data_IF_999558254616
#
_entry.id   IF_999558254616
#
_cell.length_a   1.000
_cell.length_b   1.000
_cell.length_c   1.000
_cell.angle_alpha   90.00
_cell.angle_beta   90.00
_cell.angle_gamma   90.00
#
_symmetry.space_group_name_H-M   'P 1'
#
loop_
_entity.id
_entity.type
_entity.pdbx_description
1 polymer ?
#
# COMPACT_ATOMS: atom_id res chain seq x y z
N UNK A 1 -14.33 32.15 -2.43
CA UNK A 1 -14.69 31.59 -3.30
C UNK A 1 -13.21 31.11 -4.55
N UNK A 2 -12.72 32.10 -4.43
CA UNK A 2 -11.12 31.99 -5.29
C UNK A 2 -10.09 30.58 -4.54
N UNK A 3 -10.02 30.60 -2.91
CA UNK A 3 -9.21 29.95 -2.46
C UNK A 3 -9.95 28.73 -2.55
N UNK A 4 -11.44 28.44 -2.61
CA UNK A 4 -12.05 26.71 -2.76
C UNK A 4 -11.77 26.24 -3.44
N UNK A 5 -11.97 27.10 -5.17
CA UNK A 5 -11.51 26.72 -6.33
C UNK A 5 -10.09 26.34 -6.61
N UNK A 6 -9.03 26.97 -6.29
CA UNK A 6 -7.70 26.29 -6.06
C UNK A 6 -7.82 25.24 -5.33
N UNK A 7 -8.60 24.99 -3.94
CA UNK A 7 -8.24 23.75 -3.31
C UNK A 7 -8.48 22.53 -3.91
N UNK A 8 -9.86 22.60 -4.57
CA UNK A 8 -10.09 21.88 -5.58
C UNK A 8 -9.63 21.05 -6.58
N UNK A 9 -9.04 21.79 -7.19
CA UNK A 9 -8.19 21.80 -8.23
C UNK A 9 -6.70 21.41 -7.88
N UNK A 10 -6.35 21.31 -6.38
CA UNK A 10 -5.25 20.54 -6.12
C UNK A 10 -5.55 19.34 -5.59
N UNK A 11 -6.68 19.01 -5.05
CA UNK A 11 -6.85 17.72 -4.85
C UNK A 11 -7.17 17.02 -6.17
N UNK A 12 -7.90 17.51 -7.11
CA UNK A 12 -8.21 16.56 -8.37
C UNK A 12 -6.66 16.55 -9.15
N UNK A 13 -5.92 17.07 -8.86
CA UNK A 13 -4.58 17.01 -9.60
C UNK A 13 -3.70 15.94 -9.13
N UNK A 14 -3.86 15.71 -7.29
CA UNK A 14 -2.73 14.30 -6.52
C UNK A 14 -3.93 13.51 -7.00
N UNK A 15 -5.36 13.47 -7.09
CA UNK A 15 -5.74 11.86 -7.53
C UNK A 15 -5.49 11.63 -8.44
N UNK A 16 -5.23 12.58 -9.95
CA UNK A 16 -4.71 11.90 -11.38
C UNK A 16 -3.41 11.27 -11.63
N UNK A 17 -2.56 12.18 -10.59
CA UNK A 17 -1.04 11.29 -10.15
C UNK A 17 -1.61 10.00 -9.73
N UNK A 18 -2.26 10.50 -8.68
CA UNK A 18 -2.04 8.53 -7.75
C UNK A 18 -2.83 7.53 -9.09
N UNK A 19 -3.47 7.90 -9.77
CA UNK A 19 -3.88 7.00 -10.38
C UNK A 19 -2.42 6.60 -11.46
N UNK A 20 -2.30 7.50 -12.29
CA UNK A 20 -1.36 7.27 -13.90
C UNK A 20 -0.21 6.37 -12.57
N UNK A 21 0.40 6.91 -11.54
CA UNK A 21 1.22 6.02 -10.73
C UNK A 21 0.91 4.63 -10.72
N UNK A 22 -0.48 4.49 -10.23
CA UNK A 22 -1.09 3.43 -9.48
C UNK A 22 -1.10 1.99 -10.98
N UNK A 23 -1.26 3.02 -12.63
CA UNK A 23 -1.63 2.43 -13.63
C UNK A 23 -0.31 1.96 -14.13
N UNK A 24 0.93 2.71 -14.07
CA UNK A 24 2.24 2.74 -14.40
C UNK A 24 2.84 0.79 -13.49
N UNK A 25 2.57 1.13 -12.12
CA UNK A 25 3.12 -0.04 -11.11
C UNK A 25 2.19 -1.16 -11.92
N UNK A 26 1.20 -0.73 -12.15
CA UNK A 26 0.42 -2.91 -12.55
C UNK A 26 0.86 -2.87 -13.68
N UNK A 27 1.38 -2.02 -15.06
CA UNK A 27 2.31 -2.44 -16.03
C UNK A 27 3.73 -3.07 -15.46
N UNK A 28 4.43 -2.42 -14.73
CA UNK A 28 5.66 -2.82 -14.34
C UNK A 28 5.10 -4.61 -13.64
N UNK A 29 4.71 -4.26 -12.98
CA UNK A 29 4.58 -5.99 -11.52
C UNK A 29 3.89 -6.51 -13.04
N UNK A 30 3.25 -6.78 -13.42
CA UNK A 30 3.11 -7.43 -14.72
C UNK A 30 3.03 -8.17 -15.33
N UNK A 31 3.84 -7.21 -16.48
CA UNK A 31 4.68 -7.44 -17.96
C UNK A 31 5.50 -7.25 -17.73
N UNK A 32 6.50 -7.08 -16.78
CA UNK A 32 7.69 -6.69 -17.07
C UNK A 32 8.53 -8.05 -16.14
N UNK A 33 9.64 -8.30 -16.79
CA UNK A 33 10.50 -9.04 -16.19
C UNK A 33 10.88 -8.70 -14.84
N UNK A 34 10.74 -7.58 -14.43
CA UNK A 34 11.33 -7.17 -12.96
C UNK A 34 10.15 -7.68 -12.02
N UNK A 35 8.82 -7.65 -12.32
CA UNK A 35 7.43 -7.87 -11.38
C UNK A 35 7.89 -9.38 -11.51
N UNK A 36 7.95 -9.80 -12.39
CA UNK A 36 8.06 -11.21 -12.23
C UNK A 36 9.01 -12.01 -11.18
N UNK A 37 10.08 -11.71 -11.22
CA UNK A 37 11.61 -11.87 -10.75
C UNK A 37 10.62 -11.24 -9.13
N UNK A 38 10.28 -10.09 -8.64
CA UNK A 38 9.69 -9.83 -7.52
C UNK A 38 9.09 -11.05 -6.49
N UNK A 39 7.95 -11.28 -7.40
CA UNK A 39 7.26 -12.27 -7.07
C UNK A 39 8.02 -13.71 -6.99
N UNK A 40 8.77 -13.96 -7.48
CA UNK A 40 9.36 -14.85 -7.53
C UNK A 40 10.68 -14.84 -6.49
N UNK A 41 11.12 -14.09 -6.10
CA UNK A 41 11.76 -14.22 -5.21
C UNK A 41 11.48 -13.93 -3.33
N UNK A 42 10.02 -13.02 -3.91
CA UNK A 42 9.32 -13.23 -2.29
C UNK A 42 8.32 -14.47 -2.20
N UNK A 43 8.45 -15.61 -3.20
CA UNK A 43 7.64 -16.98 -2.65
C UNK A 43 8.92 -17.84 -2.56
N UNK A 44 9.81 -17.61 -2.70
CA UNK A 44 11.00 -18.35 -2.16
C UNK A 44 12.20 -18.10 -2.82
N UNK A 45 13.10 -17.57 -2.27
CA UNK A 45 14.27 -16.99 -2.48
C UNK A 45 15.64 -17.70 -3.06
N UNK A 46 16.01 -18.87 -2.47
CA UNK A 46 16.07 -19.99 -2.38
C UNK A 46 15.97 -20.35 -4.11
N UNK A 47 14.88 -20.89 -4.12
CA UNK A 47 14.47 -21.35 -5.44
C UNK A 47 14.76 -20.80 -6.53
N UNK A 48 14.69 -19.10 -6.60
CA UNK A 48 14.26 -18.20 -7.57
C UNK A 48 16.21 -17.86 -7.69
N UNK A 49 17.01 -18.16 -6.83
CA UNK A 49 18.38 -18.19 -6.75
C UNK A 49 19.16 -19.57 -7.66
N UNK A 50 18.30 -20.10 -7.92
CA UNK A 50 18.72 -21.59 -8.29
C UNK A 50 18.28 -21.74 -10.13
N UNK A 51 17.57 -21.02 -10.06
CA UNK A 51 17.04 -20.65 -11.38
C UNK A 51 17.78 -19.65 -12.21
N UNK A 52 19.03 -19.53 -11.56
CA UNK A 52 19.75 -18.25 -12.13
C UNK A 52 18.78 -16.63 -11.88
N UNK A 53 18.01 -16.06 -11.03
CA UNK A 53 17.38 -15.00 -11.27
C UNK A 53 18.66 -14.09 -10.00
N UNK A 54 19.13 -12.68 -10.57
CA UNK A 54 19.94 -12.21 -9.93
C UNK A 54 18.80 -11.47 -8.46
N UNK A 55 19.00 -11.96 -7.50
CA UNK A 55 18.43 -12.09 -6.22
C UNK A 55 18.86 -10.43 -5.70
N UNK A 56 20.13 -10.12 -5.56
CA UNK A 56 20.36 -9.22 -5.11
C UNK A 56 20.05 -7.34 -5.92
N UNK A 57 20.03 -7.75 -7.33
CA UNK A 57 20.01 -6.81 -8.40
C UNK A 57 18.50 -6.34 -7.96
N UNK A 58 17.49 -7.36 -7.77
CA UNK A 58 16.06 -7.43 -8.21
C UNK A 58 15.95 -6.64 -6.81
N UNK A 59 16.31 -7.38 -5.65
CA UNK A 59 15.79 -6.57 -4.28
C UNK A 59 16.41 -4.75 -4.11
N UNK A 60 17.35 -4.69 -4.86
CA UNK A 60 17.93 -3.59 -4.85
C UNK A 60 16.74 -2.47 -5.65
N UNK A 61 16.54 -2.98 -6.76
CA UNK A 61 15.80 -2.30 -7.26
C UNK A 61 13.99 -2.29 -6.95
N UNK A 62 14.24 -2.97 -6.18
CA UNK A 62 12.41 -3.13 -5.55
C UNK A 62 12.71 -1.94 -4.37
N UNK A 63 13.81 -2.37 -3.30
CA UNK A 63 13.83 -0.83 -2.36
C UNK A 63 14.22 0.26 -3.76
N UNK A 64 14.76 0.78 -4.16
CA UNK A 64 15.09 1.87 -5.34
C UNK A 64 13.94 2.31 -5.21
N UNK A 65 12.73 1.21 -6.04
CA UNK A 65 11.34 1.99 -6.33
C UNK A 65 10.45 2.13 -5.45
N UNK A 66 10.61 1.35 -4.05
CA UNK A 66 9.26 1.86 -2.97
C UNK A 66 9.96 3.22 -2.05
N UNK A 67 11.24 3.85 -2.26
CA UNK A 67 11.76 4.74 -2.00
C UNK A 67 11.46 6.14 -3.02
N UNK A 68 11.64 5.44 -3.96
CA UNK A 68 10.66 6.50 -4.86
C UNK A 68 9.86 6.90 -4.83
N UNK A 69 8.60 5.67 -4.49
CA UNK A 69 7.41 6.34 -4.79
C UNK A 69 6.70 7.01 -3.48
N UNK A 70 7.77 6.01 -2.18
CA UNK A 70 7.46 6.98 -0.66
C UNK A 70 7.99 8.37 -0.77
N UNK A 71 8.96 9.25 -1.32
CA UNK A 71 9.47 10.53 -1.59
C UNK A 71 7.69 10.78 -2.33
N UNK A 72 7.76 10.31 -3.84
CA UNK A 72 6.57 11.08 -4.13
C UNK A 72 5.35 11.13 -3.32
N UNK A 73 5.07 10.11 -2.87
CA UNK A 73 3.86 9.88 -1.60
C UNK A 73 3.95 11.22 -0.82
N UNK A 74 4.82 11.34 -0.16
CA UNK A 74 5.95 12.13 0.75
C UNK A 74 4.95 13.45 -0.01
N UNK A 75 5.76 13.91 -1.01
CA UNK A 75 5.74 15.16 -2.13
C UNK A 75 4.19 15.48 -2.28
N UNK A 76 3.12 14.61 -2.43
CA UNK A 76 1.92 14.85 -2.77
C UNK A 76 1.19 14.84 -1.70
N UNK A 77 1.34 14.59 -0.56
CA UNK A 77 0.95 14.63 0.73
C UNK A 77 1.78 16.21 1.44
N UNK A 78 2.21 16.72 1.32
CA UNK A 78 2.92 17.76 1.69
C UNK A 78 2.16 18.98 1.24
N UNK A 79 1.68 18.70 -0.56
CA UNK A 79 1.19 19.68 -1.58
C UNK A 79 -0.08 19.72 -0.75
N UNK A 80 -0.85 18.59 -0.50
CA UNK A 80 -2.22 18.70 -0.33
C UNK A 80 -2.65 19.19 1.31
N UNK A 81 -1.36 19.03 2.34
CA UNK A 81 -1.72 19.48 3.60
C UNK A 81 -1.31 21.13 3.84
N UNK A 82 -0.79 21.53 2.29
CA UNK A 82 -0.24 23.11 2.62
C UNK A 82 0.93 23.23 4.06
N UNK A 83 1.18 22.23 4.41
CA UNK A 83 1.94 22.07 6.00
C UNK A 83 2.48 21.03 6.13
N UNK A 84 3.77 21.40 6.09
CA UNK A 84 5.38 20.85 6.55
C UNK A 84 4.86 20.35 7.95
N UNK A 85 4.30 19.33 8.90
CA UNK A 85 4.40 19.16 9.94
C UNK A 85 5.07 17.64 10.45
N UNK A 86 6.15 17.59 10.93
CA UNK A 86 6.76 16.34 11.04
C UNK A 86 5.52 15.15 11.49
N UNK A 87 5.00 15.62 12.80
CA UNK A 87 3.61 14.67 13.33
C UNK A 87 2.91 14.02 12.59
N UNK A 88 2.29 14.94 11.43
CA UNK A 88 1.03 14.44 10.56
C UNK A 88 2.16 13.08 9.65
N UNK A 89 3.02 12.35 9.48
CA UNK A 89 3.15 11.23 8.65
C UNK A 89 3.61 10.32 9.52
N UNK A 90 3.25 10.55 11.07
CA UNK A 90 3.58 9.18 11.94
C UNK A 90 2.19 8.04 11.80
N UNK A 91 2.49 7.04 11.46
CA UNK A 91 2.01 5.98 11.24
C UNK A 91 1.50 5.73 10.16
N UNK A 92 1.67 6.76 9.21
CA UNK A 92 1.15 6.60 7.67
C UNK A 92 1.81 4.82 7.29
N UNK A 93 3.05 4.42 7.29
CA UNK A 93 3.60 3.64 7.54
C UNK A 93 2.45 2.35 7.30
N UNK A 94 2.08 2.38 9.26
CA UNK A 94 1.25 1.19 8.80
C UNK A 94 -0.11 1.24 8.51
N UNK A 95 -0.56 2.02 8.04
CA UNK A 95 -1.70 2.35 7.44
C UNK A 95 -1.47 1.96 6.53
N UNK A 96 -0.33 2.04 5.32
CA UNK A 96 -0.04 1.21 4.01
C UNK A 96 -0.05 -0.06 4.18
N UNK A 97 1.00 -0.36 4.64
CA UNK A 97 0.83 -1.99 5.73
C UNK A 97 -0.80 -2.95 5.38
N UNK A 98 -1.36 -2.13 6.38
CA UNK A 98 -2.90 -2.45 6.69
C UNK A 98 -3.39 -1.98 5.09
N UNK A 99 -3.44 -1.13 4.59
CA UNK A 99 -4.10 -1.41 2.89
C UNK A 99 -3.72 -2.55 2.49
N UNK A 100 -2.45 -2.71 2.02
CA UNK A 100 -1.73 -3.50 1.35
C UNK A 100 -2.43 -5.00 1.81
N UNK A 101 -2.48 -5.36 2.78
CA UNK A 101 -2.78 -6.28 3.57
C UNK A 101 -4.32 -7.22 3.21
N UNK A 102 -5.17 -5.60 3.50
CA UNK A 102 -6.60 -5.82 3.08
C UNK A 102 -6.65 -6.04 1.76
N UNK A 103 -5.93 -5.29 0.80
CA UNK A 103 -6.16 -5.75 -0.66
C UNK A 103 -5.47 -7.03 -0.91
N UNK A 104 -5.15 -7.47 0.17
CA UNK A 104 -4.45 -9.33 -0.33
C UNK A 104 -3.77 -9.07 -0.78
N UNK A 105 -2.36 -8.40 -0.27
CA UNK A 105 -1.02 -8.80 0.06
C UNK A 105 -0.73 -9.44 1.42
N UNK A 106 0.08 -11.13 0.52
CA UNK A 106 0.83 -11.68 1.70
C UNK A 106 2.09 -11.10 2.30
N UNK A 107 1.97 -11.00 3.67
CA UNK A 107 3.17 -10.21 4.62
C UNK A 107 4.40 -11.78 4.35
N UNK A 108 3.92 -12.85 4.06
CA UNK A 108 4.95 -13.67 3.63
C UNK A 108 6.01 -13.31 2.48
N UNK A 109 5.42 -12.57 1.28
CA UNK A 109 5.62 -12.49 0.42
C UNK A 109 5.06 -13.42 -0.80
N UNK A 110 5.90 -13.06 -1.78
CA UNK A 110 5.32 -13.85 -3.44
C UNK A 110 4.07 -14.17 -4.02
N UNK A 111 2.90 -13.27 -3.12
CA UNK A 111 1.60 -13.11 -3.70
C UNK A 111 1.11 -11.62 -3.56
N UNK A 112 0.57 -10.83 -4.46
CA UNK A 112 -0.34 -9.56 -4.17
C UNK A 112 -0.34 -9.05 -5.54
N UNK A 113 -1.26 -7.75 -5.02
CA UNK A 113 -1.49 -7.01 -6.66
C UNK A 113 -1.68 -5.76 -6.42
N UNK A 114 -0.98 -4.74 -7.02
CA UNK A 114 -1.26 -3.36 -6.77
C UNK A 114 -2.95 -3.13 -6.84
N UNK A 115 -3.69 -3.74 -7.72
CA UNK A 115 -4.74 -3.20 -8.07
C UNK A 115 -5.62 -4.10 -6.25
N UNK A 116 -5.47 -5.23 -6.14
CA UNK A 116 -5.66 -5.82 -4.71
C UNK A 116 -5.64 -4.39 -4.24
N UNK A 117 -4.62 -3.71 -4.01
CA UNK A 117 -4.15 -2.59 -2.44
C UNK A 117 -4.69 -1.70 -3.21
N UNK A 118 -5.36 -0.80 -4.07
CA UNK A 118 -6.44 -0.08 -4.16
C UNK A 118 -7.54 -0.56 -3.64
N UNK A 119 -8.38 -1.45 -3.86
CA UNK A 119 -9.44 -1.41 -2.74
C UNK A 119 -8.79 -1.72 -1.71
N UNK A 120 -7.91 -2.19 -0.71
CA UNK A 120 -7.43 -1.99 0.28
C UNK A 120 -7.63 -0.58 1.06
N UNK A 121 -6.99 0.42 -0.23
CA UNK A 121 -6.61 1.79 0.39
C UNK A 121 -8.51 2.28 -0.04
N UNK A 122 -9.30 2.18 -0.46
CA UNK A 122 -10.99 2.54 -0.45
C UNK A 122 -11.59 1.55 0.40
N UNK A 123 -11.17 0.61 1.24
CA UNK A 123 -12.27 -0.27 1.85
C UNK A 123 -11.22 0.68 3.52
N UNK A 124 -10.28 0.96 3.87
CA UNK A 124 -9.92 1.71 4.68
C UNK A 124 -9.91 2.97 5.22
N UNK A 125 -10.49 3.98 3.18
CA UNK A 125 -10.54 5.26 3.45
C UNK A 125 -12.27 5.18 3.91
N UNK A 126 -12.67 4.25 3.53
CA UNK A 126 -14.44 4.53 3.71
C UNK A 126 -14.86 4.06 5.63
N UNK A 127 -13.88 3.17 6.16
CA UNK A 127 -14.29 2.98 7.42
C UNK A 127 -13.59 4.13 8.33
N UNK A 128 -12.37 4.82 8.13
CA UNK A 128 -12.11 5.84 8.27
C UNK A 128 -13.43 7.39 8.01
N UNK A 129 -13.45 7.22 7.01
CA UNK A 129 -14.46 8.35 7.14
C UNK A 129 -15.68 8.29 7.59
N UNK A 130 -16.14 7.39 7.84
CA UNK A 130 -17.39 6.58 8.51
C UNK A 130 -17.08 6.86 10.38
N UNK A 131 -16.06 6.21 11.04
CA UNK A 131 -15.92 6.72 11.80
C UNK A 131 -16.02 8.18 12.65
N UNK A 132 -15.09 9.00 11.40
CA UNK A 132 -15.01 10.55 11.46
C UNK A 132 -16.11 11.00 11.59
N UNK A 133 -17.30 10.53 10.65
CA UNK A 133 -18.33 11.55 10.19
C UNK A 133 -19.46 11.02 11.20
N UNK A 134 -19.19 10.09 12.26
CA UNK A 134 -20.18 9.81 13.29
C UNK A 134 -19.84 10.43 14.29
N UNK A 135 -18.52 11.14 14.67
CA UNK A 135 -18.30 12.14 15.75
C UNK A 135 -18.44 11.77 17.17
N UNK A 136 -18.86 10.60 17.47
CA UNK A 136 -18.96 10.69 18.65
C UNK A 136 -17.63 9.32 19.08
N UNK A 137 -16.55 9.14 18.06
CA UNK A 137 -15.63 8.13 18.29
C UNK A 137 -14.72 9.17 18.00
N UNK A 138 -13.36 9.23 19.43
CA UNK A 138 -12.00 9.81 19.06
C UNK A 138 -11.54 9.52 17.77
N UNK A 139 -10.31 9.82 17.15
CA UNK A 139 -9.11 9.54 16.18
C UNK A 139 -8.30 8.15 16.60
N UNK A 140 -8.33 7.76 18.02
CA UNK A 140 -7.80 6.21 18.66
C UNK A 140 -8.85 5.38 18.32
N UNK A 141 -10.15 5.68 18.41
CA UNK A 141 -10.77 4.68 17.56
C UNK A 141 -10.65 4.08 16.52
N UNK A 142 -10.85 5.14 15.71
CA UNK A 142 -10.29 4.40 14.54
C UNK A 142 -8.67 3.85 13.82
N UNK A 143 -8.21 3.89 14.62
CA UNK A 143 -6.64 3.12 15.18
C UNK A 143 -6.98 2.12 15.62
N UNK A 144 -7.84 1.64 16.77
CA UNK A 144 -8.04 0.77 17.09
C UNK A 144 -8.89 -0.37 16.27
N UNK A 145 -9.63 -0.36 15.63
CA UNK A 145 -10.82 -0.58 15.05
C UNK A 145 -9.79 -1.08 13.54
N UNK A 146 -8.75 -0.14 12.82
CA UNK A 146 -7.59 -0.74 12.07
C UNK A 146 -6.81 -1.71 12.13
N UNK A 147 -6.87 -1.24 13.54
CA UNK A 147 -5.01 -2.44 13.85
C UNK A 147 -5.99 -3.95 14.09
N UNK A 148 -7.14 -3.97 14.69
CA UNK A 148 -8.24 -5.23 14.64
C UNK A 148 -8.12 -5.86 13.51
N UNK A 149 -9.02 -4.82 12.61
CA UNK A 149 -9.21 -5.73 11.16
C UNK A 149 -7.74 -5.79 10.47
N UNK A 150 -6.75 -5.14 10.37
CA UNK A 150 -5.17 -5.87 10.42
C UNK A 150 -5.03 -7.17 10.51
N UNK A 151 -5.32 -7.70 12.23
CA UNK A 151 -4.69 -8.25 12.71
C UNK A 151 -6.10 -9.79 12.55
N UNK A 152 -7.22 -9.56 12.35
CA UNK A 152 -8.05 -10.44 11.70
C UNK A 152 -7.64 -11.08 10.35
N UNK A 153 -7.04 -9.79 9.27
CA UNK A 153 -6.87 -10.61 8.29
C UNK A 153 -5.49 -11.17 7.92
N UNK A 154 -4.66 -10.84 8.91
CA UNK A 154 -3.35 -11.42 9.03
C UNK A 154 -3.46 -12.72 9.41
N UNK A 155 -4.31 -12.81 10.42
CA UNK A 155 -4.90 -14.36 10.60
C UNK A 155 -5.66 -15.46 9.53
N UNK A 156 -5.94 -14.80 9.26
CA UNK A 156 -7.15 -15.04 8.51
C UNK A 156 -6.06 -15.42 7.05
N UNK A 157 -5.01 -14.83 6.29
CA UNK A 157 -4.35 -14.85 5.72
C UNK A 157 -2.94 -16.29 5.74
N UNK A 158 -3.09 -16.12 7.48
CA UNK A 158 -1.86 -17.12 7.80
C UNK A 158 -2.82 -18.64 7.67
N UNK A 159 -4.15 -19.01 8.49
CA UNK A 159 -4.95 -20.11 8.29
C UNK A 159 -5.51 -20.26 6.59
N UNK A 160 -5.52 -19.54 6.01
CA UNK A 160 -5.48 -20.09 4.32
C UNK A 160 -3.96 -20.34 3.76
N UNK A 161 -3.04 -20.45 3.81
CA UNK A 161 -1.50 -20.09 3.81
C UNK A 161 -1.52 -21.59 4.21
N UNK A 162 -1.67 -22.34 5.38
CA UNK A 162 -1.30 -23.25 6.06
C UNK A 162 -2.53 -24.54 5.62
N UNK A 163 -3.43 -23.92 5.15
CA UNK A 163 -4.40 -24.96 4.51
C UNK A 163 -3.85 -25.25 3.00
N UNK A 164 -3.09 -24.52 2.30
CA UNK A 164 -2.88 -25.05 1.43
C UNK A 164 -1.08 -25.50 0.87
N UNK A 165 -0.79 -24.99 1.76
CA UNK A 165 0.21 -25.83 2.35
C UNK A 165 0.38 -27.48 2.58
N UNK A 166 -1.17 -28.29 2.90
CA UNK A 166 -1.39 -29.35 3.52
C UNK A 166 -1.99 -30.45 2.93
N UNK A 167 -2.37 -29.53 1.21
CA UNK A 167 -2.97 -30.37 -0.12
C UNK A 167 -1.72 -30.49 -1.03
#
# INVERSE_FOLDING_TARGET
>A
SSSSAASDVYKRQTVIIAIIVLIVIIIVMKYTKFGRSVYAIGGNEQSALMMGLNVKRTKMAAYLLDGFLAGLGGFLFCMNSCAGFVEQAKGLEMDAISAAVIGGTLLSGGVGTPFGTLFGVLIKGTISSLITTQGTLSSWWVRIVLSALLCFFIVLQSVFASLKKKN
#
